data_IF_399953718844
#
_entry.id   IF_399953718844
#
_cell.length_a   1.000
_cell.length_b   1.000
_cell.length_c   1.000
_cell.angle_alpha   90.00
_cell.angle_beta   90.00
_cell.angle_gamma   90.00
#
_symmetry.space_group_name_H-M   'P 1'
#
loop_
_entity.id
_entity.type
_entity.pdbx_description
1 polymer ?
#
# COMPACT_ATOMS: atom_id res chain seq x y z
N UNK A 1 16.55 5.84 0.90
CA UNK A 1 15.56 7.17 0.95
C UNK A 1 14.77 7.33 2.43
N UNK A 2 15.76 7.97 3.13
CA UNK A 2 14.88 8.29 4.55
C UNK A 2 13.50 9.36 3.67
N UNK A 3 12.12 8.91 4.11
CA UNK A 3 11.52 10.13 4.05
C UNK A 3 11.12 10.73 5.20
N UNK A 4 11.73 11.94 4.98
CA UNK A 4 11.55 13.48 6.13
C UNK A 4 10.48 13.37 6.80
N UNK A 5 10.49 13.41 8.02
CA UNK A 5 9.15 13.44 9.02
C UNK A 5 8.30 14.70 8.28
N UNK A 6 7.22 14.08 8.44
CA UNK A 6 6.23 15.41 7.76
C UNK A 6 6.13 16.45 8.95
N UNK A 7 6.17 17.23 8.28
CA UNK A 7 6.24 18.54 9.38
C UNK A 7 4.94 18.47 10.75
N UNK A 8 5.57 19.08 11.57
CA UNK A 8 4.30 18.77 12.22
C UNK A 8 3.21 20.28 12.49
N UNK A 9 2.63 19.95 10.90
CA UNK A 9 1.64 21.60 10.77
C UNK A 9 0.42 21.38 11.23
N UNK A 10 -0.24 21.19 12.32
CA UNK A 10 -1.17 20.98 12.80
C UNK A 10 -1.46 21.61 14.26
N UNK A 11 0.03 21.31 15.16
CA UNK A 11 -0.39 21.55 16.08
C UNK A 11 -0.71 23.19 16.65
N UNK A 12 -0.38 24.23 15.99
CA UNK A 12 -0.48 25.54 16.21
C UNK A 12 -2.24 26.01 16.32
N UNK A 13 -2.79 25.44 15.50
CA UNK A 13 -4.44 25.86 15.29
C UNK A 13 -5.14 25.10 16.67
N UNK A 14 -4.64 24.75 17.47
CA UNK A 14 -5.14 23.84 18.87
C UNK A 14 -5.45 25.35 20.26
N UNK A 15 -6.36 25.21 20.62
CA UNK A 15 -6.47 26.22 22.00
C UNK A 15 -5.06 25.28 22.67
N UNK A 16 -4.23 26.33 23.82
CA UNK A 16 -3.37 26.32 24.74
C UNK A 16 -3.51 24.61 25.46
N UNK A 17 -5.02 24.98 26.31
CA UNK A 17 -5.40 23.86 27.17
C UNK A 17 -5.09 22.68 26.37
N UNK A 18 -5.56 22.28 25.37
CA UNK A 18 -5.92 21.02 24.93
C UNK A 18 -4.05 20.65 23.91
N UNK A 19 -3.14 21.39 24.31
CA UNK A 19 -2.30 20.87 24.04
C UNK A 19 -1.36 20.32 25.06
N UNK A 20 -1.62 21.45 25.80
CA UNK A 20 -1.28 21.07 27.40
C UNK A 20 -1.58 19.45 27.64
N UNK A 21 -2.60 19.37 27.58
CA UNK A 21 -3.23 17.81 27.59
C UNK A 21 -2.46 17.16 26.89
N UNK A 22 -2.46 16.95 25.37
CA UNK A 22 -1.63 16.42 24.31
C UNK A 22 -0.26 16.11 25.45
N UNK A 23 0.56 16.76 25.80
CA UNK A 23 1.63 16.88 26.47
C UNK A 23 1.87 16.19 27.80
N UNK A 24 0.85 16.18 28.29
CA UNK A 24 0.74 15.70 29.89
C UNK A 24 0.71 14.08 29.71
N UNK A 25 -0.61 13.56 28.80
CA UNK A 25 -1.09 12.44 28.28
C UNK A 25 0.24 11.81 27.39
N UNK A 26 1.33 12.30 26.70
CA UNK A 26 2.43 12.08 26.03
C UNK A 26 3.74 11.64 27.35
N UNK A 27 3.58 12.47 28.39
CA UNK A 27 4.76 12.14 29.44
C UNK A 27 3.97 11.01 30.38
N UNK A 28 2.87 10.81 30.97
CA UNK A 28 1.98 10.01 31.43
C UNK A 28 2.24 8.37 31.01
N UNK A 29 2.32 8.64 29.62
CA UNK A 29 2.39 7.09 28.42
C UNK A 29 3.88 6.81 28.36
N UNK A 30 4.68 7.91 28.72
CA UNK A 30 6.17 7.00 28.86
C UNK A 30 6.30 6.86 30.00
N UNK A 31 6.08 7.51 31.38
CA UNK A 31 6.07 7.38 32.63
C UNK A 31 5.44 5.59 32.43
N UNK A 32 4.27 5.37 32.29
CA UNK A 32 3.55 4.30 32.55
C UNK A 32 4.40 3.31 31.91
N UNK A 33 5.36 3.53 30.65
CA UNK A 33 5.95 2.49 29.68
C UNK A 33 7.32 2.32 30.14
N UNK A 34 7.98 2.95 30.86
CA UNK A 34 8.79 2.74 31.99
C UNK A 34 8.61 2.10 33.36
N UNK A 35 7.63 1.96 33.89
CA UNK A 35 7.34 1.79 35.60
C UNK A 35 6.77 0.58 35.26
N UNK A 36 5.90 0.27 33.96
CA UNK A 36 4.57 -0.48 34.32
C UNK A 36 3.63 -0.80 35.49
N UNK A 37 4.03 -0.01 36.10
CA UNK A 37 2.92 0.40 37.27
C UNK A 37 1.21 0.69 37.23
N UNK A 38 0.19 0.16 38.00
CA UNK A 38 -0.88 0.05 37.79
C UNK A 38 -1.28 1.68 38.11
N UNK A 39 -0.90 2.60 39.22
CA UNK A 39 -1.51 3.48 39.58
C UNK A 39 -0.88 4.51 38.18
N UNK A 40 0.83 4.84 37.55
CA UNK A 40 0.80 4.93 36.52
C UNK A 40 -0.26 4.82 35.38
N UNK A 41 -0.53 3.91 34.95
CA UNK A 41 -1.92 2.98 33.82
C UNK A 41 -2.81 4.14 34.21
N UNK A 42 -3.51 3.97 35.45
CA UNK A 42 -4.64 5.18 35.50
C UNK A 42 -4.37 6.31 35.60
N UNK A 43 -3.46 6.89 35.94
CA UNK A 43 -3.18 7.95 35.64
C UNK A 43 -3.24 8.53 34.18
N UNK A 44 -1.97 8.04 32.95
CA UNK A 44 -2.39 7.81 31.63
C UNK A 44 -3.83 7.73 31.27
N UNK A 45 -4.39 6.94 31.84
CA UNK A 45 -6.05 6.49 31.19
C UNK A 45 -6.99 7.51 31.93
N UNK A 46 -6.90 8.00 32.95
CA UNK A 46 -7.42 9.57 33.34
C UNK A 46 -7.34 10.47 32.87
N UNK A 47 -6.38 11.03 32.08
CA UNK A 47 -5.73 11.95 31.29
C UNK A 47 -6.10 12.01 29.93
N UNK A 48 -5.73 10.68 29.29
CA UNK A 48 -6.74 9.88 28.23
C UNK A 48 -7.90 10.11 28.00
N UNK A 49 -8.79 9.77 28.92
CA UNK A 49 -10.19 10.52 28.68
C UNK A 49 -10.57 11.34 29.12
N UNK A 50 -10.18 12.41 29.67
CA UNK A 50 -9.86 13.80 29.78
C UNK A 50 -9.68 14.48 28.13
N UNK A 51 -8.74 14.27 27.53
CA UNK A 51 -8.27 14.84 26.64
C UNK A 51 -9.60 14.12 25.45
N UNK A 52 -10.25 13.05 25.47
CA UNK A 52 -10.77 12.66 24.52
C UNK A 52 -12.44 13.82 24.81
N UNK A 53 -12.74 13.52 25.99
CA UNK A 53 -13.93 14.57 26.32
C UNK A 53 -13.75 16.19 25.75
N UNK A 54 -12.90 16.67 26.01
CA UNK A 54 -12.21 17.94 25.68
C UNK A 54 -12.45 18.23 24.16
N UNK A 55 -11.52 17.29 23.51
CA UNK A 55 -11.54 17.07 21.77
C UNK A 55 -12.96 16.59 21.16
N UNK A 56 -13.77 15.82 22.24
CA UNK A 56 -15.34 15.69 21.51
C UNK A 56 -16.08 17.12 21.68
N UNK A 57 -15.74 17.89 22.71
CA UNK A 57 -16.77 19.30 22.72
C UNK A 57 -15.93 19.98 21.95
N UNK A 58 -14.31 20.57 21.89
CA UNK A 58 -13.96 21.02 20.89
C UNK A 58 -14.44 21.32 19.40
N UNK A 59 -14.25 19.68 19.08
CA UNK A 59 -14.79 19.22 17.58
C UNK A 59 -16.07 19.81 17.79
N UNK A 60 -17.32 19.38 18.22
CA UNK A 60 -18.74 19.75 18.58
C UNK A 60 -18.73 21.65 18.32
N UNK A 61 -18.18 21.87 19.12
CA UNK A 61 -18.24 23.48 19.05
C UNK A 61 -17.96 24.20 18.19
N UNK A 62 -16.75 23.48 17.23
CA UNK A 62 -16.36 23.77 15.98
C UNK A 62 -17.14 23.79 14.60
N UNK A 63 -17.73 22.68 15.12
CA UNK A 63 -19.07 22.56 14.14
C UNK A 63 -20.29 23.21 14.25
N UNK A 64 -20.14 23.31 15.50
CA UNK A 64 -21.30 24.64 15.39
C UNK A 64 -21.07 25.58 14.84
N UNK A 65 -20.54 25.94 15.00
CA UNK A 65 -19.67 27.56 14.72
C UNK A 65 -19.53 27.36 12.96
N UNK A 66 -19.33 26.29 12.49
CA UNK A 66 -19.25 25.98 11.11
C UNK A 66 -20.61 26.10 10.63
N UNK A 67 -22.06 25.30 10.81
CA UNK A 67 -23.03 25.01 10.58
C UNK A 67 -23.65 26.70 10.67
N UNK A 68 -23.35 27.57 11.55
CA UNK A 68 -23.60 29.04 12.07
C UNK A 68 -23.50 29.59 10.83
N UNK A 69 -22.09 29.88 10.24
CA UNK A 69 -21.20 30.25 9.58
C UNK A 69 -22.50 29.55 7.94
N UNK A 70 -22.43 28.83 7.74
CA UNK A 70 -23.41 28.82 6.35
C UNK A 70 -24.07 29.57 5.79
N UNK A 71 -24.13 29.77 4.51
CA UNK A 71 -25.24 31.15 3.90
C UNK A 71 -25.46 30.58 2.13
N UNK A 72 -26.45 31.15 1.83
CA UNK A 72 -27.14 30.95 0.49
C UNK A 72 -25.94 31.59 -0.53
N UNK A 73 -25.77 32.91 0.44
CA UNK A 73 -25.16 34.21 -0.93
C UNK A 73 -23.59 33.44 -1.43
N UNK A 74 -23.00 32.46 -0.43
CA UNK A 74 -21.48 32.41 -0.83
C UNK A 74 -21.42 31.00 -1.12
N UNK A 75 -22.51 30.24 -1.65
CA UNK A 75 -22.32 28.85 -2.17
C UNK A 75 -22.17 28.01 -1.02
N UNK A 76 -21.85 28.47 -0.14
CA UNK A 76 -20.92 27.79 1.07
C UNK A 76 -22.33 26.36 1.98
N UNK A 77 -23.05 26.93 1.73
CA UNK A 77 -24.43 25.64 2.32
C UNK A 77 -24.21 24.84 0.89
N UNK A 78 -24.30 25.17 -0.67
CA UNK A 78 -24.52 24.39 -1.13
C UNK A 78 -22.74 23.10 -0.89
N UNK A 79 -21.79 23.60 -0.66
CA UNK A 79 -20.54 22.92 -1.39
C UNK A 79 -20.52 22.02 0.20
N UNK A 80 -21.45 22.42 1.27
CA UNK A 80 -21.49 21.39 2.87
C UNK A 80 -22.66 20.64 2.54
N UNK A 81 -23.53 20.58 1.81
CA UNK A 81 -24.99 20.03 1.56
C UNK A 81 -24.47 18.82 0.78
N UNK A 82 -23.13 19.30 -0.55
CA UNK A 82 -22.87 18.64 -1.68
C UNK A 82 -22.01 17.58 -1.04
N UNK A 83 -21.07 17.99 -0.11
CA UNK A 83 -19.98 16.80 0.65
C UNK A 83 -20.48 16.07 1.71
N UNK A 84 -21.88 16.20 2.37
CA UNK A 84 -22.47 15.46 3.17
C UNK A 84 -23.37 14.32 2.50
N UNK A 85 -23.84 14.60 1.42
CA UNK A 85 -24.12 13.70 0.17
C UNK A 85 -23.83 12.28 -0.35
N UNK A 86 -22.14 13.23 -0.12
CA UNK A 86 -21.29 12.11 -1.00
C UNK A 86 -21.85 12.30 -2.71
N UNK A 87 -22.07 12.94 -3.26
CA UNK A 87 -22.34 13.30 -4.62
C UNK A 87 -20.92 12.18 -5.38
N UNK A 88 -21.10 11.16 -5.72
CA UNK A 88 -19.92 10.85 -6.78
C UNK A 88 -19.61 11.90 -7.71
N UNK A 89 -18.47 12.19 -7.81
CA UNK A 89 -17.70 12.81 -9.10
C UNK A 89 -18.38 11.82 -10.25
N UNK A 90 -19.03 12.65 -11.31
CA UNK A 90 -19.33 12.05 -12.69
C UNK A 90 -17.92 12.69 -13.18
N UNK A 91 -17.93 11.28 -14.03
CA UNK A 91 -16.48 11.07 -14.66
C UNK A 91 -16.85 12.01 -16.00
N UNK A 92 -15.81 12.97 -16.57
CA UNK A 92 -16.24 13.80 -17.79
C UNK A 92 -16.93 12.70 -18.80
N UNK A 93 -17.58 13.18 -19.39
CA UNK A 93 -18.10 12.48 -20.56
C UNK A 93 -17.00 12.00 -21.18
N UNK A 94 -16.44 11.19 -22.29
CA UNK A 94 -15.81 10.57 -23.08
C UNK A 94 -16.06 10.87 -24.21
N UNK A 95 -14.80 11.55 -25.11
CA UNK A 95 -15.59 11.68 -26.87
C UNK A 95 -14.39 10.90 -27.40
N UNK A 96 -15.31 9.93 -28.68
CA UNK A 96 -14.98 8.59 -29.12
C UNK A 96 -14.41 9.59 -30.52
N UNK A 97 -13.46 9.04 -30.97
CA UNK A 97 -13.08 8.89 -32.52
C UNK A 97 -13.83 9.14 -33.71
N UNK A 98 -15.13 8.75 -33.08
CA UNK A 98 -16.07 9.81 -34.22
C UNK A 98 -16.41 10.84 -34.25
N UNK A 99 -16.53 11.64 -32.95
CA UNK A 99 -16.35 12.95 -31.98
C UNK A 99 -17.94 12.58 -31.46
N UNK A 100 -18.48 11.62 -31.20
CA UNK A 100 -20.15 11.34 -30.39
C UNK A 100 -19.33 11.26 -28.72
N UNK A 101 -20.30 11.29 -28.03
CA UNK A 101 -20.17 11.19 -26.76
C UNK A 101 -20.21 9.84 -25.96
N UNK A 102 -19.22 9.23 -25.22
CA UNK A 102 -19.52 8.29 -24.43
C UNK A 102 -20.53 8.66 -23.75
N UNK A 103 -21.28 7.86 -23.40
CA UNK A 103 -22.40 7.90 -22.57
C UNK A 103 -22.53 6.91 -21.16
N UNK A 104 -22.36 5.50 -21.70
CA UNK A 104 -22.76 4.23 -21.12
C UNK A 104 -21.18 4.17 -20.58
N UNK A 105 -20.94 3.38 -19.79
CA UNK A 105 -19.70 2.92 -18.82
C UNK A 105 -19.09 1.78 -19.34
N UNK A 106 -20.19 0.81 -20.60
CA UNK A 106 -19.03 0.11 -21.47
C UNK A 106 -18.80 0.80 -22.38
N UNK A 107 -19.25 1.99 -23.13
CA UNK A 107 -18.87 2.80 -24.55
C UNK A 107 -17.26 3.62 -24.08
N UNK A 108 -17.40 3.93 -22.38
CA UNK A 108 -16.29 4.53 -22.04
C UNK A 108 -14.79 3.92 -21.59
N UNK A 109 -15.35 2.39 -21.38
CA UNK A 109 -13.93 0.95 -21.27
C UNK A 109 -14.02 0.98 -22.93
N UNK A 110 -14.51 0.66 -23.99
CA UNK A 110 -14.36 0.50 -24.96
C UNK A 110 -14.10 1.60 -25.86
N UNK A 111 -13.70 3.21 -25.36
CA UNK A 111 -13.02 4.30 -26.19
C UNK A 111 -12.01 4.20 -25.50
N UNK A 112 -11.67 3.80 -23.80
CA UNK A 112 -10.67 3.78 -23.17
C UNK A 112 -9.78 2.31 -23.95
N UNK A 113 -10.23 1.38 -24.24
CA UNK A 113 -9.09 0.36 -25.06
C UNK A 113 -8.45 0.93 -26.44
N UNK A 114 -9.68 1.09 -26.97
CA UNK A 114 -9.50 1.38 -28.34
C UNK A 114 -8.06 2.86 -28.25
N UNK A 115 -8.32 3.56 -27.33
CA UNK A 115 -6.90 5.00 -26.99
C UNK A 115 -5.57 4.28 -26.59
N UNK A 116 -5.84 3.16 -25.60
CA UNK A 116 -4.75 2.51 -25.14
C UNK A 116 -4.14 1.50 -26.24
N UNK A 117 -4.63 0.83 -26.78
CA UNK A 117 -4.08 0.02 -27.97
C UNK A 117 -3.45 0.88 -29.08
N UNK A 118 -4.12 2.42 -29.49
CA UNK A 118 -3.26 2.63 -30.62
C UNK A 118 -2.02 3.55 -29.59
N UNK A 119 -1.75 3.64 -28.27
CA UNK A 119 -0.55 4.29 -27.37
C UNK A 119 -0.25 2.99 -27.29
N UNK A 120 0.24 1.64 -27.41
CA UNK A 120 0.52 0.59 -27.05
C UNK A 120 1.28 -0.37 -28.23
N UNK A 121 1.43 0.42 -29.04
CA UNK A 121 1.81 0.00 -30.44
C UNK A 121 3.14 -0.40 -30.63
N UNK A 122 3.98 -1.65 -31.05
CA UNK A 122 5.23 -1.80 -30.41
C UNK A 122 5.71 -0.72 -31.91
N UNK A 123 7.35 0.10 -31.29
CA UNK A 123 7.55 1.03 -32.30
C UNK A 123 7.89 0.21 -33.37
N UNK A 124 7.97 0.51 -34.97
CA UNK A 124 8.41 0.03 -35.88
C UNK A 124 9.90 -0.21 -36.07
N UNK A 125 10.10 -1.91 -36.72
CA UNK A 125 11.50 -1.99 -36.02
C UNK A 125 12.78 -0.70 -36.64
N UNK A 126 13.25 -0.04 -35.77
CA UNK A 126 14.40 0.62 -36.54
C UNK A 126 15.21 0.12 -36.92
N UNK A 127 15.62 -1.28 -36.35
CA UNK A 127 17.13 -1.75 -36.68
C UNK A 127 16.37 -3.38 -36.73
N UNK A 128 16.42 -3.74 -38.22
CA UNK A 128 16.03 -5.19 -38.57
C UNK A 128 17.02 -6.41 -37.83
N UNK A 129 18.28 -5.80 -37.89
CA UNK A 129 19.30 -6.85 -37.22
C UNK A 129 19.31 -6.72 -35.74
N UNK A 130 18.80 -6.10 -34.91
CA UNK A 130 19.19 -6.27 -33.65
C UNK A 130 17.38 -7.31 -33.57
N UNK A 131 16.19 -6.66 -33.96
CA UNK A 131 15.43 -8.07 -33.84
C UNK A 131 15.40 -9.49 -34.36
N UNK A 132 16.16 -9.72 -35.15
CA UNK A 132 16.52 -11.02 -35.32
C UNK A 132 17.19 -12.05 -34.52
N UNK A 133 18.48 -10.60 -33.69
CA UNK A 133 19.54 -11.61 -32.88
C UNK A 133 18.69 -11.74 -31.62
N UNK A 134 17.42 -11.05 -31.02
CA UNK A 134 17.05 -11.27 -30.37
C UNK A 134 15.92 -12.43 -30.29
N UNK A 135 15.43 -12.90 -31.10
CA UNK A 135 14.69 -13.59 -31.63
C UNK A 135 15.40 -14.81 -31.33
N UNK A 136 16.45 -14.90 -32.55
CA UNK A 136 17.70 -16.29 -31.95
C UNK A 136 18.40 -16.64 -30.44
N UNK A 137 17.90 -15.36 -29.60
CA UNK A 137 18.69 -15.43 -28.29
C UNK A 137 18.01 -16.53 -27.72
N UNK A 138 16.75 -17.37 -27.63
CA UNK A 138 15.86 -18.45 -27.10
C UNK A 138 16.92 -19.62 -27.45
N UNK A 139 17.41 -19.83 -28.75
CA UNK A 139 17.71 -21.14 -28.93
C UNK A 139 19.74 -21.30 -28.31
N UNK A 140 20.19 -19.98 -27.81
CA UNK A 140 21.45 -20.04 -27.01
C UNK A 140 21.12 -21.26 -26.33
N UNK A 141 22.02 -22.15 -25.92
CA UNK A 141 22.17 -23.41 -24.97
C UNK A 141 22.91 -22.12 -23.28
N UNK A 142 22.08 -21.94 -22.63
CA UNK A 142 22.28 -21.08 -21.49
C UNK A 142 23.88 -21.60 -20.82
N UNK A 143 25.12 -20.89 -20.86
CA UNK A 143 26.06 -21.17 -20.20
C UNK A 143 25.81 -21.93 -19.26
N UNK A 144 26.13 -23.30 -18.96
CA UNK A 144 26.15 -23.83 -17.70
C UNK A 144 27.03 -23.27 -16.57
N UNK A 145 26.08 -22.45 -16.14
CA UNK A 145 27.14 -22.29 -14.92
C UNK A 145 27.16 -23.60 -13.41
N UNK A 146 28.62 -22.99 -12.71
CA UNK A 146 29.05 -24.31 -11.61
C UNK A 146 26.97 -24.17 -11.01
N UNK A 147 27.06 -25.05 -9.84
CA UNK A 147 25.94 -25.31 -8.94
C UNK A 147 25.85 -24.23 -8.28
N UNK A 148 24.78 -23.64 -7.91
CA UNK A 148 25.02 -22.89 -6.78
C UNK A 148 25.77 -23.44 -5.35
N UNK A 149 26.46 -22.73 -4.99
CA UNK A 149 26.44 -23.38 -3.49
C UNK A 149 25.19 -23.92 -2.30
N UNK A 150 25.83 -25.02 -1.79
CA UNK A 150 24.08 -25.28 -0.74
C UNK A 150 24.37 -25.00 -0.08
N UNK A 151 22.39 -24.56 0.39
CA UNK A 151 22.23 -23.61 1.51
C UNK A 151 21.99 -24.33 2.52
N UNK A 152 22.35 -23.80 3.54
CA UNK A 152 22.68 -24.22 5.02
C UNK A 152 21.64 -23.35 5.60
N UNK A 153 21.16 -24.52 7.15
CA UNK A 153 19.93 -24.00 7.95
C UNK A 153 20.52 -22.62 8.37
N UNK A 154 21.49 -22.23 8.84
CA UNK A 154 22.14 -20.89 9.44
C UNK A 154 21.86 -19.73 8.14
N UNK A 155 21.93 -20.20 6.60
CA UNK A 155 21.57 -19.32 6.33
C UNK A 155 19.81 -19.22 6.04
N UNK A 156 18.93 -19.86 5.78
CA UNK A 156 17.93 -19.72 6.21
C UNK A 156 16.96 -19.02 7.30
N UNK A 157 17.66 -19.59 8.51
CA UNK A 157 17.24 -18.68 9.06
C UNK A 157 17.61 -17.06 9.57
N UNK A 158 19.29 -17.23 8.69
CA UNK A 158 19.17 -15.29 8.76
C UNK A 158 18.25 -14.86 7.64
N UNK A 159 17.67 -15.34 6.34
CA UNK A 159 16.85 -14.87 5.54
C UNK A 159 15.42 -14.70 6.14
N UNK A 160 14.90 -15.81 7.15
CA UNK A 160 13.39 -15.73 7.87
C UNK A 160 14.22 -14.41 8.98
N UNK A 161 14.84 -13.85 9.70
CA UNK A 161 15.13 -12.92 10.43
C UNK A 161 14.98 -11.89 10.08
N UNK A 162 15.59 -11.55 8.67
CA UNK A 162 15.52 -10.39 7.65
C UNK A 162 14.16 -10.12 7.30
N UNK A 163 13.19 -10.80 7.38
CA UNK A 163 11.79 -10.30 6.65
C UNK A 163 11.04 -9.65 7.82
N UNK A 164 10.65 -8.44 6.81
CA UNK A 164 9.68 -7.20 7.26
C UNK A 164 8.37 -7.89 7.71
N UNK A 165 7.85 -8.06 8.96
CA UNK A 165 6.75 -7.92 9.69
C UNK A 165 6.05 -7.42 9.14
N UNK A 166 5.43 -6.55 8.53
CA UNK A 166 4.84 -5.59 8.63
C UNK A 166 3.78 -6.24 6.81
N UNK A 167 4.28 -7.19 6.32
CA UNK A 167 3.95 -7.01 4.63
C UNK A 167 2.47 -8.22 4.81
N UNK A 168 1.69 -7.86 3.62
CA UNK A 168 0.54 -8.46 3.58
C UNK A 168 1.15 -10.13 3.57
N UNK A 169 0.41 -11.17 4.16
CA UNK A 169 0.58 -12.60 3.67
C UNK A 169 0.43 -13.16 2.47
N UNK A 170 1.24 -13.59 1.81
CA UNK A 170 0.86 -14.27 0.30
C UNK A 170 -0.36 -14.73 0.53
N UNK A 171 -0.87 -15.80 -0.87
CA UNK A 171 -1.69 -16.53 -1.15
C UNK A 171 -2.42 -17.71 -0.28
N UNK A 172 -0.98 -18.41 0.49
CA UNK A 172 -0.88 -19.21 1.46
C UNK A 172 -1.06 -18.98 3.12
N UNK A 173 -1.41 -17.71 3.20
CA UNK A 173 -2.05 -16.58 4.12
C UNK A 173 -0.46 -16.44 5.37
N UNK A 174 0.59 -17.42 4.92
CA UNK A 174 1.56 -17.52 6.01
C UNK A 174 2.03 -15.93 6.48
N UNK A 175 1.92 -15.35 7.06
CA UNK A 175 2.74 -14.21 7.62
C UNK A 175 4.62 -14.46 8.26
N UNK A 176 5.25 -13.56 8.06
CA UNK A 176 6.51 -13.07 8.38
C UNK A 176 6.67 -13.58 9.72
N UNK A 177 5.80 -13.34 10.55
CA UNK A 177 5.34 -13.54 12.22
C UNK A 177 5.67 -14.80 12.64
N UNK A 178 4.68 -15.99 11.59
CA UNK A 178 4.53 -17.09 11.75
C UNK A 178 6.22 -17.89 11.63
N UNK A 179 6.57 -17.47 10.26
CA UNK A 179 7.89 -17.76 9.99
C UNK A 179 9.25 -17.29 11.01
N UNK A 180 9.09 -16.36 11.56
CA UNK A 180 10.14 -16.10 12.73
C UNK A 180 9.55 -16.94 14.16
N UNK A 181 9.29 -17.69 13.88
CA UNK A 181 8.65 -18.60 15.21
C UNK A 181 8.57 -19.36 15.00
N UNK A 182 9.06 -20.52 13.71
CA UNK A 182 9.12 -21.56 13.70
C UNK A 182 10.65 -22.37 14.72
N UNK A 183 9.73 -23.54 14.94
CA UNK A 183 10.80 -24.21 15.40
C UNK A 183 12.14 -25.01 14.57
N UNK A 184 13.17 -24.97 15.15
CA UNK A 184 14.65 -25.96 14.66
C UNK A 184 14.56 -27.07 13.53
N UNK A 185 13.10 -27.93 13.66
CA UNK A 185 12.85 -29.14 12.78
C UNK A 185 12.11 -28.09 11.28
N UNK A 186 11.46 -27.44 11.57
CA UNK A 186 10.79 -27.06 10.10
C UNK A 186 12.03 -26.06 9.42
N UNK A 187 12.90 -25.41 9.88
CA UNK A 187 13.52 -24.53 9.33
C UNK A 187 14.85 -26.01 8.85
N UNK A 188 15.40 -26.62 9.12
CA UNK A 188 16.02 -27.94 8.61
C UNK A 188 14.84 -28.51 7.55
N UNK A 189 13.43 -28.58 7.55
CA UNK A 189 12.64 -29.47 6.41
C UNK A 189 12.70 -28.10 5.36
N UNK A 190 12.53 -27.11 5.63
CA UNK A 190 12.48 -25.94 4.25
C UNK A 190 14.18 -25.66 3.43
N UNK A 191 15.34 -26.35 4.50
CA UNK A 191 16.46 -25.95 3.97
C UNK A 191 16.26 -27.52 3.20
N UNK A 192 15.39 -28.35 3.11
CA UNK A 192 15.74 -29.84 1.94
C UNK A 192 14.92 -29.26 0.92
N UNK A 193 13.53 -28.67 1.31
CA UNK A 193 12.59 -27.98 0.29
C UNK A 193 13.20 -27.02 -0.65
N UNK A 194 14.62 -26.36 -0.54
CA UNK A 194 14.75 -25.25 -0.46
C UNK A 194 16.29 -25.84 -2.18
N UNK A 195 16.92 -27.23 -1.80
CA UNK A 195 17.86 -27.98 -2.58
C UNK A 195 16.83 -29.20 -3.84
N UNK A 196 16.15 -29.35 -3.64
CA UNK A 196 15.32 -30.04 -4.26
C UNK A 196 14.73 -29.54 -5.94
N UNK A 197 14.38 -28.59 -5.29
CA UNK A 197 13.68 -27.51 -6.98
C UNK A 197 14.63 -26.77 -8.25
N UNK A 198 15.74 -26.69 -7.30
CA UNK A 198 16.57 -26.27 -7.95
C UNK A 198 17.29 -27.00 -8.96
N UNK A 199 17.59 -28.43 -8.93
CA UNK A 199 18.30 -28.78 -10.01
C UNK A 199 17.49 -29.37 -10.77
N UNK A 200 15.95 -29.92 -11.05
CA UNK A 200 15.31 -30.37 -11.85
C UNK A 200 13.99 -29.33 -12.73
N UNK A 201 14.56 -27.70 -12.58
CA UNK A 201 13.76 -27.03 -13.20
C UNK A 201 14.41 -25.88 -14.02
N UNK A 202 14.96 -26.43 -16.03
CA UNK A 202 14.99 -25.59 -16.55
C UNK A 202 13.98 -24.00 -16.30
N UNK A 203 14.28 -23.17 -16.45
CA UNK A 203 13.16 -22.34 -16.41
C UNK A 203 12.13 -22.08 -16.26
N UNK A 204 11.09 -21.45 -15.55
CA UNK A 204 9.82 -21.21 -15.24
C UNK A 204 9.58 -20.09 -16.77
N UNK A 205 8.42 -20.54 -17.72
CA UNK A 205 8.74 -19.54 -18.79
C UNK A 205 7.59 -18.52 -17.94
N UNK A 206 8.01 -17.37 -17.41
CA UNK A 206 6.96 -16.40 -17.23
C UNK A 206 5.88 -16.29 -18.38
N UNK A 207 4.87 -16.16 -17.98
CA UNK A 207 3.47 -16.58 -18.20
C UNK A 207 3.09 -15.44 -19.39
N UNK A 208 3.14 -15.56 -20.45
CA UNK A 208 3.19 -14.53 -21.95
C UNK A 208 1.94 -15.37 -22.53
N UNK A 209 0.49 -15.28 -22.73
CA UNK A 209 -0.54 -15.32 -23.82
C UNK A 209 -0.37 -16.83 -24.40
N UNK A 210 -2.04 -17.01 -23.85
CA UNK A 210 -2.70 -18.41 -24.68
C UNK A 210 -3.31 -17.35 -25.27
N UNK A 211 -3.34 -17.44 -26.49
CA UNK A 211 -4.63 -17.00 -27.92
C UNK A 211 -5.65 -17.86 -27.43
N UNK A 212 -6.90 -17.37 -26.72
CA UNK A 212 -7.97 -17.66 -27.47
C UNK A 212 -8.24 -17.61 -28.55
N UNK A 213 -8.45 -19.17 -28.82
CA UNK A 213 -8.73 -19.79 -30.75
C UNK A 213 -10.36 -20.10 -30.28
N UNK A 214 -10.90 -18.75 -31.38
CA UNK A 214 -12.13 -18.64 -31.66
C UNK A 214 -13.43 -19.95 -31.15
#
# INVERSE_FOLDING_TARGET
MFRPRPPRLQYYNLPQHIRQLITAKRRAQSRWQRSRYPSDRQHYDSIANELRNVLSCHRSARYDNYVSSLSEHDKSLWRATKRLLHYPNVSSPLRRADNSWARSDKEKAETFASHLRLMFQPLPDSDPVNTSRVLEFPDYPLPLSLPPPPFTPSDVSFQISRLPTQKSPGYDLITSQVLKNLPRRAIIFLTYLSIIPFFERPTFPCCGNLPISK
#
